data_IF_991626617567
#
_entry.id   IF_991626617567
#
_cell.length_a   1.000
_cell.length_b   1.000
_cell.length_c   1.000
_cell.angle_alpha   90.00
_cell.angle_beta   90.00
_cell.angle_gamma   90.00
#
_symmetry.space_group_name_H-M   'P 1'
#
loop_
_entity.id
_entity.type
_entity.pdbx_description
1 polymer ?
#
# COMPACT_ATOMS: atom_id res chain seq x y z
N UNK A 1 15.36 12.99 1.69
CA UNK A 1 16.02 11.42 1.65
C UNK A 1 16.80 11.54 3.06
N UNK A 2 16.83 10.40 3.58
CA UNK A 2 17.70 9.98 5.20
C UNK A 2 18.59 9.46 4.18
N UNK A 3 19.61 8.93 5.28
CA UNK A 3 20.76 8.26 5.12
C UNK A 3 20.95 7.60 6.83
N UNK A 4 21.22 5.93 6.74
CA UNK A 4 21.23 5.45 7.67
C UNK A 4 19.81 5.23 8.97
N UNK A 5 19.33 4.88 7.96
CA UNK A 5 17.44 4.35 8.96
C UNK A 5 17.70 3.02 9.24
N UNK A 6 16.58 2.78 10.23
CA UNK A 6 16.29 1.56 10.81
C UNK A 6 15.51 1.67 11.50
N UNK A 7 14.39 0.24 11.05
CA UNK A 7 13.32 0.07 11.96
C UNK A 7 13.62 -1.56 12.28
N UNK A 8 13.49 -1.31 13.54
CA UNK A 8 14.31 -2.69 14.32
C UNK A 8 13.37 -3.21 15.23
N UNK A 9 13.54 -4.58 15.72
CA UNK A 9 12.58 -5.35 16.82
C UNK A 9 11.86 -6.45 16.40
N UNK A 10 10.89 -6.31 17.61
CA UNK A 10 9.57 -7.66 17.21
C UNK A 10 8.47 -6.60 17.43
N UNK A 11 8.32 -5.60 17.48
CA UNK A 11 6.82 -4.79 17.51
C UNK A 11 6.33 -5.15 15.96
N UNK A 12 4.90 -4.42 16.80
CA UNK A 12 4.31 -4.49 15.71
C UNK A 12 3.83 -2.93 15.21
N UNK A 13 3.57 -2.67 13.76
CA UNK A 13 3.08 -1.35 12.96
C UNK A 13 1.55 -1.88 11.88
N UNK A 14 0.71 -1.33 13.10
CA UNK A 14 -0.55 -1.62 12.65
C UNK A 14 -0.92 -0.03 11.89
N UNK A 15 -1.46 -0.38 10.27
CA UNK A 15 -2.36 1.03 9.76
C UNK A 15 -3.70 1.20 10.19
N UNK A 16 -4.13 0.27 10.78
CA UNK A 16 -5.65 0.65 11.18
C UNK A 16 -6.58 0.64 9.54
N UNK A 17 -6.08 -0.26 8.30
CA UNK A 17 -6.78 -0.13 7.13
C UNK A 17 -7.68 -0.83 6.92
N UNK A 18 -8.48 -1.01 7.93
CA UNK A 18 -10.57 -1.19 7.61
C UNK A 18 -11.07 0.20 7.92
N UNK A 19 -10.28 1.49 8.28
CA UNK A 19 -11.10 2.40 8.28
C UNK A 19 -11.10 3.28 7.11
N UNK A 20 -9.87 2.64 5.98
CA UNK A 20 -9.94 3.30 4.64
C UNK A 20 -10.16 2.74 3.42
N UNK A 21 -10.14 1.08 3.96
CA UNK A 21 -10.80 0.13 2.43
C UNK A 21 -11.84 0.24 2.18
N UNK A 22 -11.76 0.00 0.79
CA UNK A 22 -13.33 -0.19 0.29
C UNK A 22 -13.02 -2.13 0.35
N UNK A 23 -14.21 -2.58 0.23
CA UNK A 23 -14.29 -4.16 0.34
C UNK A 23 -15.41 -4.54 -1.04
N UNK A 24 -14.67 -5.41 -1.96
CA UNK A 24 -15.58 -6.12 -2.79
C UNK A 24 -16.43 -7.37 -2.04
N UNK A 25 -17.94 -7.32 -2.74
CA UNK A 25 -18.54 -8.65 -2.16
C UNK A 25 -18.38 -10.08 -2.25
N UNK A 26 -17.45 -9.97 -3.82
CA UNK A 26 -17.14 -11.18 -4.04
C UNK A 26 -16.08 -11.95 -3.31
N UNK A 27 -15.64 -11.15 -2.44
CA UNK A 27 -14.09 -11.41 -1.64
C UNK A 27 -14.88 -11.85 -0.23
N UNK A 28 -16.11 -11.87 0.14
CA UNK A 28 -16.69 -11.71 1.73
C UNK A 28 -17.71 -13.13 1.16
N UNK A 29 -17.96 -13.91 2.09
CA UNK A 29 -18.68 -14.47 2.47
C UNK A 29 -20.32 -14.31 2.32
N UNK A 30 -21.49 -14.41 2.45
CA UNK A 30 -23.09 -13.31 2.47
C UNK A 30 -22.91 -12.99 4.20
N UNK A 31 -22.96 -13.84 4.87
CA UNK A 31 -22.48 -13.70 6.48
C UNK A 31 -21.73 -12.33 6.70
N UNK A 32 -20.29 -12.64 5.88
CA UNK A 32 -19.36 -11.28 6.98
C UNK A 32 -20.21 -9.90 5.92
N UNK A 33 -20.46 -10.11 4.21
CA UNK A 33 -21.06 -8.97 4.00
C UNK A 33 -21.95 -8.25 4.58
N UNK A 34 -23.31 -9.11 4.61
CA UNK A 34 -24.08 -8.50 5.94
C UNK A 34 -23.50 -7.95 6.79
N UNK A 35 -22.34 -8.06 8.05
CA UNK A 35 -21.81 -7.94 8.84
C UNK A 35 -21.29 -6.11 8.48
N UNK A 36 -20.71 -6.43 7.76
CA UNK A 36 -20.05 -4.84 7.56
C UNK A 36 -21.03 -4.05 6.81
N UNK A 37 -21.45 -4.29 6.11
CA UNK A 37 -22.78 -3.86 5.71
C UNK A 37 -23.56 -2.91 6.95
N UNK A 38 -23.87 -3.90 7.89
CA UNK A 38 -24.49 -3.56 9.27
C UNK A 38 -23.65 -2.69 9.83
N UNK A 39 -22.30 -2.63 9.60
CA UNK A 39 -21.42 -1.72 10.25
C UNK A 39 -21.14 -0.39 10.19
N UNK A 40 -21.88 0.14 9.00
CA UNK A 40 -22.07 1.25 8.53
C UNK A 40 -21.63 1.53 6.89
N UNK A 41 -20.95 2.70 6.89
CA UNK A 41 -20.54 2.71 5.34
C UNK A 41 -21.52 3.20 4.32
N UNK A 42 -20.80 2.69 3.05
CA UNK A 42 -21.89 2.71 2.36
C UNK A 42 -21.71 1.92 0.90
N UNK A 43 -22.66 1.48 0.32
CA UNK A 43 -22.70 0.30 -1.21
C UNK A 43 -23.06 1.02 -2.03
N UNK A 44 -22.01 0.79 -3.22
CA UNK A 44 -21.94 1.07 -4.62
C UNK A 44 -23.24 0.77 -4.93
N UNK A 45 -24.05 1.60 -6.28
CA UNK A 45 -25.03 1.71 -6.71
C UNK A 45 -25.35 0.22 -7.42
N UNK A 46 -23.84 -0.60 -7.37
CA UNK A 46 -24.35 -1.78 -8.23
C UNK A 46 -24.36 -3.06 -7.24
N UNK A 47 -24.23 -2.73 -6.39
CA UNK A 47 -24.15 -3.21 -4.52
C UNK A 47 -23.20 -4.10 -4.90
N UNK A 48 -22.18 -3.88 -5.47
CA UNK A 48 -20.91 -4.96 -5.37
C UNK A 48 -19.28 -4.44 -4.30
N UNK A 49 -19.39 -3.52 -3.97
CA UNK A 49 -18.71 -2.64 -3.20
C UNK A 49 -19.04 -2.22 -1.76
N UNK A 50 -18.62 -2.31 -1.48
CA UNK A 50 -18.55 -1.29 0.04
C UNK A 50 -17.83 -0.24 0.06
N UNK A 51 -17.73 0.83 0.61
CA UNK A 51 -16.83 1.92 1.26
C UNK A 51 -17.18 2.28 2.61
N UNK A 52 -16.09 2.98 3.47
CA UNK A 52 -16.21 2.90 4.62
C UNK A 52 -16.86 4.51 4.62
N UNK A 53 -17.20 5.29 3.67
CA UNK A 53 -17.78 7.00 3.36
C UNK A 53 -18.35 6.85 2.35
N UNK A 54 -18.67 7.94 2.52
CA UNK A 54 -19.53 8.43 1.22
C UNK A 54 -18.04 9.67 0.36
N UNK A 55 -17.27 9.93 1.10
CA UNK A 55 -16.20 10.20 0.61
C UNK A 55 -15.29 9.70 -0.28
N UNK A 56 -15.32 8.57 0.26
CA UNK A 56 -14.66 7.28 -0.16
C UNK A 56 -15.15 7.03 -1.33
N UNK A 57 -16.24 6.94 -1.71
CA UNK A 57 -17.48 6.36 -2.14
C UNK A 57 -17.31 7.34 -3.95
N UNK A 58 -17.60 8.58 -3.37
CA UNK A 58 -17.06 9.76 -4.06
C UNK A 58 -16.36 9.99 -5.19
N UNK A 59 -15.05 9.73 -4.06
CA UNK A 59 -13.22 9.87 -4.60
C UNK A 59 -13.32 8.09 -5.73
N UNK A 60 -13.79 7.26 -5.63
CA UNK A 60 -14.11 5.73 -6.74
C UNK A 60 -14.93 6.71 -7.77
N UNK A 61 -15.73 7.33 -7.95
CA UNK A 61 -15.97 7.83 -9.10
C UNK A 61 -15.46 8.93 -10.29
N UNK A 62 -14.10 9.20 -9.58
CA UNK A 62 -13.48 10.15 -10.48
C UNK A 62 -12.43 9.48 -10.99
N UNK A 63 -12.18 9.74 -12.72
CA UNK A 63 -10.67 9.80 -13.44
C UNK A 63 -9.77 10.01 -13.25
N UNK A 64 -8.75 9.54 -13.40
CA UNK A 64 -7.45 9.57 -13.18
C UNK A 64 -7.27 9.71 -11.49
N UNK A 65 -7.66 8.80 -10.67
CA UNK A 65 -7.65 8.62 -9.35
C UNK A 65 -6.17 8.20 -9.30
N UNK A 66 -5.36 9.04 -7.94
CA UNK A 66 -4.21 8.58 -7.17
C UNK A 66 -3.22 9.47 -8.21
N UNK A 67 -3.85 10.17 -9.01
CA UNK A 67 -3.26 11.17 -9.74
C UNK A 67 -3.45 12.74 -9.40
N UNK A 68 -1.68 13.50 -8.87
CA UNK A 68 -1.83 14.83 -8.96
C UNK A 68 -2.10 15.87 -10.64
N UNK A 69 -3.89 16.31 -10.34
CA UNK A 69 -3.70 17.30 -11.83
C UNK A 69 -3.86 18.59 -10.97
N UNK A 70 -3.21 19.43 -12.06
CA UNK A 70 -3.53 20.90 -11.73
C UNK A 70 -5.00 21.38 -12.00
N UNK A 71 -5.88 20.84 -12.53
CA UNK A 71 -7.54 20.90 -12.36
C UNK A 71 -8.16 21.07 -10.78
N UNK A 72 -7.41 20.08 -10.03
CA UNK A 72 -7.70 19.84 -8.76
C UNK A 72 -6.74 20.41 -7.42
N UNK A 73 -7.42 21.29 -7.13
CA UNK A 73 -7.39 22.04 -6.10
C UNK A 73 -7.53 21.12 -4.83
N UNK A 74 -6.88 21.93 -3.74
CA UNK A 74 -7.34 21.72 -2.01
C UNK A 74 -8.36 21.07 -1.77
N UNK A 75 -9.51 21.53 -1.70
CA UNK A 75 -10.89 21.59 -1.99
C UNK A 75 -11.24 20.24 -2.23
N UNK A 76 -11.03 19.56 -3.56
CA UNK A 76 -11.34 18.89 -4.18
C UNK A 76 -10.70 17.62 -3.21
N UNK A 77 -9.66 17.65 -2.77
CA UNK A 77 -8.68 16.41 -2.15
C UNK A 77 -8.89 16.17 -1.24
N UNK A 78 -9.75 17.34 -0.17
CA UNK A 78 -10.32 17.41 0.90
C UNK A 78 -11.56 16.55 0.87
N UNK A 79 -12.35 16.70 -0.13
CA UNK A 79 -13.26 16.12 -0.54
C UNK A 79 -13.81 14.71 -1.04
N UNK A 80 -12.47 14.01 -1.57
CA UNK A 80 -12.56 12.62 -1.57
C UNK A 80 -11.19 11.80 -0.67
N UNK A 81 -10.93 12.72 0.56
CA UNK A 81 -9.70 12.38 1.29
C UNK A 81 -9.93 11.04 1.45
N UNK A 82 -10.97 10.32 2.03
CA UNK A 82 -10.77 8.94 2.50
C UNK A 82 -10.61 7.71 1.17
N UNK A 83 -10.57 8.61 0.14
CA UNK A 83 -10.72 7.48 -1.31
C UNK A 83 -8.90 7.12 -0.87
N UNK A 84 -8.37 8.54 -0.83
CA UNK A 84 -6.60 8.37 -0.91
C UNK A 84 -6.14 7.74 0.20
N UNK A 85 -5.91 6.70 0.02
CA UNK A 85 -5.67 5.83 1.31
C UNK A 85 -4.31 5.49 1.13
N UNK A 86 -3.13 5.99 2.35
CA UNK A 86 -2.28 5.95 2.31
C UNK A 86 -1.34 4.87 2.66
N UNK A 87 -0.58 4.92 2.02
CA UNK A 87 0.41 3.59 2.18
C UNK A 87 0.91 3.40 3.98
N UNK A 88 1.45 1.83 4.24
CA UNK A 88 1.48 2.00 5.52
C UNK A 88 3.05 2.52 6.21
N UNK A 89 4.08 2.30 5.54
CA UNK A 89 5.75 2.95 5.52
C UNK A 89 6.32 3.03 3.76
N UNK A 90 6.32 5.05 3.68
CA UNK A 90 7.32 5.13 2.67
C UNK A 90 8.70 5.90 2.53
N UNK A 91 9.78 5.15 1.92
CA UNK A 91 10.84 5.77 2.77
C UNK A 91 11.33 6.09 1.04
N UNK A 92 11.27 7.50 0.88
CA UNK A 92 11.55 7.96 -0.29
C UNK A 92 12.76 8.68 -0.57
N UNK A 93 13.85 8.55 -1.71
CA UNK A 93 15.35 8.67 -1.81
C UNK A 93 16.16 8.98 -0.77
N UNK A 94 16.20 7.78 0.12
CA UNK A 94 16.96 7.22 1.18
C UNK A 94 18.01 6.39 0.53
N UNK A 95 18.94 6.21 1.36
CA UNK A 95 20.43 5.05 1.28
C UNK A 95 20.61 4.61 2.94
N UNK A 96 21.14 3.23 2.48
CA UNK A 96 21.27 2.52 4.02
C UNK A 96 19.91 2.02 4.78
N UNK A 97 19.47 1.14 4.17
CA UNK A 97 17.80 1.33 4.90
C UNK A 97 17.84 -0.11 5.82
N UNK A 98 17.60 -0.31 6.53
CA UNK A 98 17.15 -1.59 7.51
C UNK A 98 15.76 -2.22 7.91
N UNK A 99 15.12 -2.62 7.46
CA UNK A 99 14.13 -3.19 7.87
C UNK A 99 14.12 -4.80 9.16
N UNK A 100 13.70 -4.58 10.22
CA UNK A 100 14.59 -6.22 10.64
C UNK A 100 13.41 -6.21 12.02
N UNK A 101 13.03 -7.79 11.93
CA UNK A 101 12.35 -8.33 12.79
C UNK A 101 10.83 -7.76 13.41
N UNK A 102 10.12 -6.64 12.46
CA UNK A 102 9.11 -6.33 13.00
C UNK A 102 8.02 -6.25 12.16
N UNK A 103 6.56 -6.42 12.58
CA UNK A 103 5.63 -7.02 11.70
C UNK A 103 4.89 -5.74 11.29
N UNK A 104 4.64 -5.77 10.00
CA UNK A 104 4.03 -4.86 9.15
C UNK A 104 2.66 -4.88 9.22
N UNK A 105 1.65 -4.42 9.61
CA UNK A 105 0.07 -5.39 9.41
C UNK A 105 -1.40 -3.79 8.71
N UNK A 106 -2.38 -4.93 8.14
CA UNK A 106 -3.88 -3.63 8.14
C UNK A 106 -3.48 -2.68 7.84
N UNK A 107 -2.60 -2.01 6.71
CA UNK A 107 -2.10 -0.88 5.45
C UNK A 107 -3.54 -0.41 5.10
N UNK A 108 -3.78 0.98 5.22
CA UNK A 108 -4.86 1.33 3.83
C UNK A 108 -4.81 0.71 2.22
N UNK A 109 -3.65 1.00 1.89
CA UNK A 109 -2.90 0.40 0.66
C UNK A 109 -1.83 -0.32 0.56
N UNK A 110 -0.70 -0.28 -0.37
CA UNK A 110 0.64 -0.61 -0.29
C UNK A 110 1.39 -0.83 1.06
N UNK A 111 1.75 -2.02 2.01
CA UNK A 111 2.40 -1.74 3.02
C UNK A 111 3.75 -1.00 3.19
N UNK A 112 4.49 -1.70 2.48
CA UNK A 112 6.00 -1.34 2.60
C UNK A 112 6.42 -0.74 0.95
N UNK A 113 6.52 0.34 0.56
CA UNK A 113 6.74 1.64 -0.65
C UNK A 113 8.26 1.89 -0.11
N UNK A 114 9.21 1.50 -0.62
CA UNK A 114 10.77 2.41 -0.73
C UNK A 114 10.29 2.57 -2.46
N UNK A 115 10.68 3.84 -2.34
CA UNK A 115 10.83 4.60 -3.62
C UNK A 115 11.73 5.75 -3.26
N UNK A 116 12.58 5.28 -5.14
CA UNK A 116 13.93 5.72 -4.90
C UNK A 116 14.85 5.62 -3.94
N UNK A 117 15.17 4.59 -3.40
CA UNK A 117 15.84 4.22 -2.42
C UNK A 117 17.47 3.52 -3.06
N UNK A 118 18.17 3.19 -2.05
CA UNK A 118 19.48 2.26 -2.27
C UNK A 118 19.60 1.67 -0.87
N UNK A 119 20.35 0.54 -1.45
CA UNK A 119 21.34 0.04 0.08
C UNK A 119 19.96 -0.78 0.78
N UNK A 120 19.36 -1.43 0.73
CA UNK A 120 18.19 -1.90 1.25
C UNK A 120 18.03 -3.28 1.57
N UNK A 121 17.96 -3.17 2.98
CA UNK A 121 17.84 -4.46 3.65
C UNK A 121 16.55 -4.79 4.15
N UNK A 122 16.02 -5.74 3.73
CA UNK A 122 14.86 -6.28 4.89
C UNK A 122 14.68 -8.01 5.25
N UNK A 123 14.58 -8.00 6.34
CA UNK A 123 14.55 -9.37 6.74
C UNK A 123 14.39 -9.66 8.53
N UNK A 124 13.94 -10.66 8.39
CA UNK A 124 12.95 -11.15 9.79
C UNK A 124 11.48 -10.79 9.74
N UNK A 125 11.22 -10.26 8.84
CA UNK A 125 9.93 -9.34 8.90
C UNK A 125 8.64 -10.05 8.32
N UNK A 126 7.58 -9.55 9.05
CA UNK A 126 6.02 -10.24 8.47
C UNK A 126 5.30 -8.95 7.81
N UNK A 127 4.96 -9.80 7.18
CA UNK A 127 4.11 -8.16 6.36
C UNK A 127 2.45 -9.24 6.20
N UNK A 128 2.03 -8.22 6.33
CA UNK A 128 -0.01 -8.88 7.14
C UNK A 128 -0.73 -7.43 6.45
N UNK A 129 -1.78 -8.51 5.40
CA UNK A 129 -2.86 -7.81 4.94
C UNK A 129 -4.09 -8.82 5.01
N UNK A 130 -5.64 -8.07 5.23
CA UNK A 130 -6.33 -9.44 4.91
C UNK A 130 -6.23 -10.08 3.53
N UNK A 131 -7.15 -11.23 3.15
CA UNK A 131 -7.33 -11.46 1.29
C UNK A 131 -7.96 -10.63 0.77
N UNK A 132 -8.51 -9.91 1.31
CA UNK A 132 -9.85 -8.91 0.80
C UNK A 132 -8.93 -7.63 0.71
N UNK A 133 -7.87 -7.19 1.26
CA UNK A 133 -7.17 -5.92 0.85
C UNK A 133 -7.20 -5.78 -0.82
N UNK A 134 -8.53 -5.08 -0.69
CA UNK A 134 -7.45 -4.59 -2.71
C UNK A 134 -6.43 -3.08 -2.41
N UNK A 135 -5.64 -3.64 -3.31
CA UNK A 135 -4.04 -3.11 -2.96
C UNK A 135 -3.23 -2.98 -1.94
N UNK A 136 -3.35 -4.14 -1.25
CA UNK A 136 -3.07 -4.32 0.19
C UNK A 136 -1.25 -4.84 -0.25
N UNK A 137 -1.17 -5.08 -0.80
CA UNK A 137 0.63 -5.22 -1.70
C UNK A 137 1.47 -5.44 0.00
N UNK A 138 2.28 -6.06 -0.25
CA UNK A 138 3.17 -6.54 0.92
C UNK A 138 4.21 -5.59 0.53
N UNK A 139 5.09 -5.52 0.15
CA UNK A 139 6.30 -4.48 -0.70
C UNK A 139 6.29 -4.43 -2.10
N UNK A 140 6.39 -2.93 -2.48
CA UNK A 140 6.52 -2.41 -3.50
C UNK A 140 8.09 -1.63 -3.80
N UNK A 141 8.85 -2.58 -4.30
CA UNK A 141 10.14 -1.77 -4.73
C UNK A 141 9.98 -1.26 -6.09
N UNK A 142 9.85 0.37 -5.97
CA UNK A 142 9.58 1.08 -6.85
C UNK A 142 11.30 2.32 -7.50
N UNK A 143 11.73 1.93 -7.88
CA UNK A 143 13.34 3.15 -8.97
C UNK A 143 14.16 2.62 -7.70
N UNK A 144 14.11 1.08 -7.19
CA UNK A 144 15.18 0.91 -5.72
C UNK A 144 16.62 0.25 -6.33
N UNK A 145 18.15 0.42 -5.91
CA UNK A 145 18.66 -0.47 -6.02
C UNK A 145 19.73 -0.90 -5.23
N UNK A 146 20.31 -1.98 -5.27
CA UNK A 146 21.22 -2.81 -4.16
C UNK A 146 20.04 -3.35 -3.19
N UNK A 147 18.83 -4.11 -3.27
CA UNK A 147 18.16 -4.90 -2.30
C UNK A 147 17.86 -6.23 -1.71
N UNK A 148 18.32 -6.49 -0.56
CA UNK A 148 18.05 -7.72 -0.25
C UNK A 148 17.13 -8.31 0.74
N UNK A 149 16.19 -9.13 0.33
CA UNK A 149 15.14 -9.17 1.21
C UNK A 149 15.18 -10.64 1.26
N UNK A 150 15.43 -11.18 2.81
CA UNK A 150 15.50 -12.16 3.14
C UNK A 150 14.70 -13.15 4.33
N UNK A 151 14.51 -14.10 4.46
CA UNK A 151 13.47 -14.58 5.76
C UNK A 151 12.40 -14.51 6.34
N UNK A 152 11.53 -13.26 4.99
CA UNK A 152 10.83 -12.54 5.31
C UNK A 152 9.10 -13.45 5.06
N UNK A 153 7.82 -13.17 5.43
CA UNK A 153 7.08 -13.15 4.97
C UNK A 153 6.15 -12.19 5.01
N UNK A 154 5.20 -12.51 3.61
CA UNK A 154 4.63 -11.95 3.05
C UNK A 154 3.26 -12.48 2.93
N UNK A 155 2.14 -12.31 3.58
CA UNK A 155 0.63 -12.61 3.67
C UNK A 155 0.03 -11.55 3.43
N UNK A 156 -0.66 -11.68 2.37
CA UNK A 156 -1.22 -10.31 1.80
C UNK A 156 -2.22 -10.33 0.98
N UNK A 157 -3.20 -9.18 0.48
CA UNK A 157 -4.49 -9.57 -0.17
C UNK A 157 -4.04 -8.92 -1.52
N UNK A 158 -3.41 -8.88 -2.19
CA UNK A 158 -2.99 -8.45 -3.12
C UNK A 158 -1.32 -8.86 -3.54
N UNK A 159 -0.26 -8.29 -4.28
CA UNK A 159 0.89 -8.84 -4.48
C UNK A 159 1.90 -8.87 -2.97
N UNK A 160 2.53 -10.16 -3.11
CA UNK A 160 3.41 -10.24 -1.95
C UNK A 160 4.91 -9.40 -2.43
N UNK A 161 5.56 -9.27 -3.53
CA UNK A 161 6.40 -8.67 -3.67
C UNK A 161 6.35 -8.10 -4.78
N UNK A 162 6.14 -6.95 -5.26
CA UNK A 162 6.08 -5.87 -6.97
C UNK A 162 7.93 -5.20 -6.73
N UNK A 163 7.85 -5.38 -8.16
CA UNK A 163 9.36 -4.19 -8.63
C UNK A 163 8.79 -3.66 -10.36
N UNK A 164 8.94 -2.53 -9.76
CA UNK A 164 8.04 -1.71 -9.92
C UNK A 164 9.24 -0.64 -10.49
N UNK A 165 9.73 0.41 -11.68
CA UNK A 165 10.24 1.50 -12.20
C UNK A 165 9.46 2.25 -12.68
N UNK A 166 8.70 3.31 -12.22
CA UNK A 166 7.47 4.17 -12.11
C UNK A 166 6.12 3.99 -13.06
N UNK A 167 5.47 4.83 -13.36
CA UNK A 167 4.20 4.75 -14.21
C UNK A 167 4.24 5.64 -15.21
N UNK A 168 3.85 5.17 -15.86
CA UNK A 168 3.53 5.97 -17.39
C UNK A 168 4.49 7.21 -17.68
N UNK A 169 4.18 8.17 -18.06
CA UNK A 169 5.56 9.59 -18.44
C UNK A 169 6.07 9.77 -17.28
N UNK A 170 5.38 9.86 -16.14
CA UNK A 170 6.94 10.22 -15.46
C UNK A 170 7.89 9.24 -15.07
N UNK A 171 7.30 8.13 -14.72
CA UNK A 171 8.05 6.58 -15.11
C UNK A 171 9.16 6.75 -15.89
N UNK A 172 8.73 6.82 -17.15
CA UNK A 172 10.03 7.16 -18.22
C UNK A 172 11.15 8.83 -18.25
N UNK A 173 10.09 9.56 -17.75
CA UNK A 173 11.14 10.69 -17.78
C UNK A 173 12.14 10.39 -16.33
N UNK A 174 11.84 9.70 -15.11
CA UNK A 174 12.66 9.13 -14.40
C UNK A 174 13.83 8.63 -14.28
N UNK A 175 13.59 7.61 -15.53
CA UNK A 175 14.68 6.73 -16.10
C UNK A 175 15.08 6.02 -15.45
N UNK A 176 14.41 5.83 -13.67
CA UNK A 176 15.52 5.06 -12.74
C UNK A 176 14.94 3.24 -12.69
N UNK A 177 15.12 2.45 -13.14
CA UNK A 177 14.87 1.69 -13.00
C UNK A 177 15.09 0.91 -11.72
N UNK A 178 14.25 -0.39 -11.02
CA UNK A 178 14.84 -1.07 -10.02
C UNK A 178 15.70 -2.42 -10.37
N UNK A 179 17.15 -2.43 -9.63
CA UNK A 179 17.95 -3.37 -9.85
C UNK A 179 18.52 -3.64 -8.82
N UNK A 180 19.30 -4.90 -9.09
CA UNK A 180 20.00 -5.55 -8.17
C UNK A 180 19.30 -6.17 -7.32
N UNK A 181 18.11 -7.01 -7.15
CA UNK A 181 17.16 -7.15 -6.08
C UNK A 181 17.51 -8.87 -5.90
N UNK A 182 17.43 -9.15 -4.59
CA UNK A 182 17.66 -10.51 -3.76
C UNK A 182 16.68 -10.65 -3.54
N UNK A 183 16.07 -11.74 -3.38
CA UNK A 183 14.71 -12.23 -3.01
C UNK A 183 15.03 -13.62 -2.21
N UNK A 184 15.08 -13.84 -1.22
CA UNK A 184 15.36 -15.55 -1.13
C UNK A 184 15.00 -15.35 0.44
N UNK A 185 14.55 -17.27 0.61
CA UNK A 185 14.23 -17.87 1.84
C UNK A 185 12.18 -17.32 2.13
N UNK A 186 11.50 -16.63 1.23
CA UNK A 186 10.40 -15.97 1.46
C UNK A 186 9.41 -16.73 1.40
#
# INVERSE_FOLDING_TARGET
GATNIAITGFGIIDGAGEAWRMVKRDKLSESNWKKLVGSGGVVSDDKKTWYPSESSLKGSKHKNRGQISPEKNMAFYQEVKDFLRPNLLVITKSNRILLEGVTFQNSPAWCLHPLMSENITIRNISVKNPWYAQNGDGLDLESCSNVLVENSVFDVGDDGICIKSGRDEEGRKRAMPTKNVIVRNC
#
